data_IF_049091497611
#
_entry.id   IF_049091497611
#
_cell.length_a   1.000
_cell.length_b   1.000
_cell.length_c   1.000
_cell.angle_alpha   90.00
_cell.angle_beta   90.00
_cell.angle_gamma   90.00
#
_symmetry.space_group_name_H-M   'P 1'
#
loop_
_entity.id
_entity.type
_entity.pdbx_description
1 polymer ?
#
# COMPACT_ATOMS: atom_id res chain seq x y z
N UNK A 1 -43.53 -34.16 -7.75
CA UNK A 1 -43.44 -33.93 -6.38
C UNK A 1 -42.56 -34.81 -5.13
N UNK A 2 -41.62 -34.90 -5.14
CA UNK A 2 -40.65 -33.69 -4.57
C UNK A 2 -39.85 -34.05 -5.05
N UNK A 3 -38.68 -33.06 -5.30
CA UNK A 3 -37.11 -33.21 -5.41
C UNK A 3 -36.65 -31.74 -5.67
N UNK A 4 -37.07 -30.69 -4.56
CA UNK A 4 -35.88 -30.06 -4.26
C UNK A 4 -35.91 -29.27 -3.29
N UNK A 5 -35.30 -28.37 -2.70
CA UNK A 5 -34.56 -27.85 -1.27
C UNK A 5 -33.80 -28.93 -0.28
N UNK A 6 -32.68 -28.82 -0.83
CA UNK A 6 -31.55 -29.21 0.42
C UNK A 6 -29.99 -28.17 -0.79
N UNK A 7 -30.01 -26.44 -0.94
CA UNK A 7 -29.27 -26.18 -1.39
C UNK A 7 -29.58 -24.71 0.07
N UNK A 8 -28.51 -24.02 0.43
CA UNK A 8 -28.29 -23.07 0.81
C UNK A 8 -28.96 -23.18 2.15
N UNK A 9 -27.89 -23.91 3.38
CA UNK A 9 -27.93 -22.55 5.03
C UNK A 9 -26.83 -22.61 4.83
N UNK A 10 -25.50 -22.11 4.41
CA UNK A 10 -24.23 -22.09 5.31
C UNK A 10 -24.14 -20.74 5.55
N UNK A 11 -24.51 -19.97 6.30
CA UNK A 11 -24.98 -18.48 6.61
C UNK A 11 -23.39 -18.64 6.65
N UNK A 12 -22.64 -17.83 5.97
CA UNK A 12 -21.19 -17.40 6.41
C UNK A 12 -21.49 -16.38 7.39
N UNK A 13 -21.03 -16.97 8.25
CA UNK A 13 -20.78 -15.73 9.73
C UNK A 13 -19.93 -14.51 9.84
N UNK A 14 -19.92 -13.92 8.67
CA UNK A 14 -19.22 -12.83 9.01
C UNK A 14 -18.81 -12.37 10.48
N UNK A 15 -17.47 -12.94 10.15
CA UNK A 15 -16.68 -12.70 11.53
C UNK A 15 -16.77 -11.15 11.28
N UNK A 16 -17.28 -10.70 12.69
CA UNK A 16 -16.93 -9.31 12.97
C UNK A 16 -15.95 -8.51 12.84
N UNK A 17 -15.45 -7.18 12.23
CA UNK A 17 -14.39 -6.68 11.82
C UNK A 17 -13.61 -6.55 13.35
N UNK A 18 -12.44 -7.31 13.45
CA UNK A 18 -11.77 -6.90 14.71
C UNK A 18 -11.62 -5.38 15.12
N UNK A 19 -12.00 -5.10 15.76
CA UNK A 19 -11.78 -3.41 15.74
C UNK A 19 -11.06 -3.27 17.11
N UNK A 20 -10.19 -3.11 16.80
CA UNK A 20 -8.67 -2.39 17.58
C UNK A 20 -9.30 -0.83 18.54
N UNK A 21 -8.77 -1.09 19.79
CA UNK A 21 -8.91 0.33 20.23
C UNK A 21 -7.83 1.88 19.87
N UNK A 22 -8.27 3.05 19.84
CA UNK A 22 -7.22 3.97 18.83
C UNK A 22 -5.88 3.67 19.50
N UNK A 23 -5.01 4.06 18.72
CA UNK A 23 -3.46 4.16 19.08
C UNK A 23 -3.01 4.80 20.52
N UNK A 24 -3.64 5.77 20.49
CA UNK A 24 -3.81 6.99 21.62
C UNK A 24 -4.17 6.07 23.31
N UNK A 25 -5.48 5.74 22.82
CA UNK A 25 -5.96 4.91 24.20
C UNK A 25 -5.03 3.37 24.41
N UNK A 26 -4.44 2.94 23.45
CA UNK A 26 -3.20 1.95 24.10
C UNK A 26 -2.32 2.60 24.54
N UNK A 27 -1.52 3.87 24.58
CA UNK A 27 -0.62 4.53 24.80
C UNK A 27 -0.95 5.06 26.31
N UNK A 28 -2.21 5.40 26.30
CA UNK A 28 -2.17 6.23 27.76
C UNK A 28 -3.14 4.70 28.68
N UNK A 29 -3.20 3.36 27.96
CA UNK A 29 -3.02 2.09 28.94
C UNK A 29 -2.00 1.82 29.60
N UNK A 30 -0.90 2.11 28.57
CA UNK A 30 0.81 1.71 28.54
C UNK A 30 1.36 2.86 29.88
N UNK A 31 1.22 4.24 29.63
CA UNK A 31 1.38 5.18 30.49
C UNK A 31 0.91 5.10 31.81
N UNK A 32 -0.54 4.12 32.31
CA UNK A 32 -1.50 4.08 33.37
C UNK A 32 -0.78 2.80 34.42
N UNK A 33 -0.15 2.10 33.17
CA UNK A 33 0.81 0.60 33.68
C UNK A 33 1.88 1.27 34.88
N UNK A 34 3.14 2.00 33.98
CA UNK A 34 3.57 2.86 34.33
C UNK A 34 3.69 3.39 35.56
N UNK A 35 2.48 3.88 35.63
CA UNK A 35 2.03 4.51 37.24
C UNK A 35 1.75 3.94 38.13
N UNK A 36 1.13 2.85 37.67
CA UNK A 36 0.90 1.74 38.87
C UNK A 36 1.93 0.93 38.98
N UNK A 37 2.90 0.38 38.40
CA UNK A 37 4.04 -0.42 38.61
C UNK A 37 4.71 0.67 39.60
N UNK A 38 5.34 1.95 39.72
CA UNK A 38 5.62 2.96 40.63
C UNK A 38 4.78 3.20 41.06
N UNK A 39 3.73 3.12 41.49
CA UNK A 39 2.85 3.32 43.41
C UNK A 39 2.74 2.27 43.65
N UNK A 40 2.42 1.00 43.16
CA UNK A 40 2.02 -0.04 44.27
C UNK A 40 4.02 -0.95 44.32
N UNK A 41 4.88 -0.09 43.53
CA UNK A 41 6.37 -0.61 44.47
C UNK A 41 6.82 0.39 45.44
N UNK A 42 6.21 1.65 45.68
CA UNK A 42 6.19 2.48 46.87
C UNK A 42 5.37 1.96 48.20
N UNK A 43 3.99 1.20 47.94
CA UNK A 43 3.87 0.71 48.65
C UNK A 43 4.22 -0.65 49.24
N UNK A 44 5.22 -0.90 48.88
CA UNK A 44 6.04 -2.35 49.28
C UNK A 44 7.81 -1.97 49.43
N UNK A 45 8.05 -1.64 50.64
CA UNK A 45 9.30 -2.27 50.40
C UNK A 45 10.41 -3.16 50.02
N UNK A 46 9.74 -4.48 49.80
CA UNK A 46 10.20 -5.16 49.46
C UNK A 46 10.46 -5.42 47.48
N UNK A 47 8.89 -5.38 47.39
CA UNK A 47 8.77 -5.01 46.17
C UNK A 47 9.29 -3.67 45.22
N UNK A 48 9.93 -2.87 46.24
CA UNK A 48 9.85 -1.75 45.66
C UNK A 48 11.72 -1.68 45.14
N UNK A 49 12.28 -2.68 46.20
CA UNK A 49 13.81 -3.04 46.04
C UNK A 49 13.82 -4.53 44.61
N UNK A 50 12.80 -4.66 44.62
CA UNK A 50 13.07 -6.14 43.69
C UNK A 50 12.73 -5.35 42.66
N UNK A 51 11.87 -4.68 42.45
CA UNK A 51 10.51 -4.24 40.85
C UNK A 51 11.78 -2.91 40.53
N UNK A 52 12.63 -2.26 40.46
CA UNK A 52 13.55 -1.49 40.25
C UNK A 52 13.96 -1.08 38.59
N UNK A 53 14.38 -2.36 38.48
CA UNK A 53 14.55 -2.83 37.20
C UNK A 53 13.54 -2.74 36.45
N UNK A 54 12.60 -3.58 36.41
CA UNK A 54 11.32 -3.82 35.82
C UNK A 54 10.05 -2.16 35.51
N UNK A 55 10.64 -1.68 36.35
CA UNK A 55 10.00 -0.42 36.00
C UNK A 55 10.61 0.80 35.26
N UNK A 56 11.89 0.73 35.71
CA UNK A 56 12.62 1.36 34.25
C UNK A 56 12.48 1.28 33.18
N UNK A 57 12.62 -0.14 32.84
CA UNK A 57 12.40 -0.76 31.87
C UNK A 57 11.21 -0.62 31.24
N UNK A 58 9.70 -0.43 32.14
CA UNK A 58 8.64 -0.11 31.32
C UNK A 58 8.40 0.70 30.69
N UNK A 59 9.56 2.20 31.51
CA UNK A 59 9.49 3.65 31.16
C UNK A 59 10.20 3.76 29.65
N UNK A 60 11.43 2.87 29.65
CA UNK A 60 11.84 2.62 28.19
C UNK A 60 11.19 2.07 27.20
N UNK A 61 10.33 1.13 27.61
CA UNK A 61 9.30 0.23 26.25
C UNK A 61 8.04 1.30 26.35
N UNK A 62 7.92 2.10 27.00
CA UNK A 62 6.99 3.27 26.79
C UNK A 62 7.23 3.87 25.97
N UNK A 63 8.62 4.70 25.97
CA UNK A 63 8.98 5.87 25.10
C UNK A 63 9.25 4.79 23.89
N UNK A 64 9.87 3.63 23.62
CA UNK A 64 10.00 3.26 22.12
C UNK A 64 8.46 2.84 21.44
N UNK A 65 7.47 2.52 22.71
CA UNK A 65 6.10 2.29 21.99
C UNK A 65 5.30 3.65 21.35
N UNK A 66 5.69 4.89 21.89
CA UNK A 66 5.57 6.13 21.33
C UNK A 66 6.15 6.54 20.00
N UNK A 67 7.38 5.74 20.28
CA UNK A 67 8.05 6.49 18.71
C UNK A 67 7.83 5.37 17.60
N UNK A 68 8.20 4.01 17.79
CA UNK A 68 7.74 3.22 16.75
C UNK A 68 5.59 3.06 16.48
N UNK A 69 5.29 3.34 17.44
CA UNK A 69 3.63 2.76 17.57
C UNK A 69 3.33 2.06 18.05
N UNK A 70 2.20 2.03 18.47
CA UNK A 70 1.20 0.60 19.01
C UNK A 70 1.40 -0.43 18.28
N UNK A 71 0.81 -0.41 17.38
CA UNK A 71 0.70 -1.40 16.13
C UNK A 71 1.74 -2.09 15.81
N UNK A 72 2.91 -2.02 16.40
CA UNK A 72 4.61 -2.72 16.47
C UNK A 72 4.08 -3.99 17.71
N UNK A 73 3.53 -4.88 17.02
CA UNK A 73 3.42 -6.42 17.73
C UNK A 73 5.00 -6.57 18.92
N UNK A 74 5.81 -6.80 18.53
CA UNK A 74 7.40 -7.01 18.74
C UNK A 74 6.89 -5.84 19.98
N UNK A 75 7.10 -5.07 19.89
CA UNK A 75 7.05 -3.71 21.06
C UNK A 75 5.65 -4.14 22.25
N UNK A 76 4.96 -3.99 21.75
CA UNK A 76 3.81 -4.58 22.61
C UNK A 76 3.72 -5.63 23.36
N UNK A 77 4.00 -6.50 22.54
CA UNK A 77 4.48 -8.07 23.56
C UNK A 77 5.85 -8.10 24.33
N UNK A 78 6.71 -6.88 24.10
CA UNK A 78 7.93 -6.61 25.51
C UNK A 78 7.35 -5.95 26.27
N UNK A 79 6.43 -4.47 26.13
CA UNK A 79 6.28 -4.14 27.06
C UNK A 79 5.14 -5.44 28.31
N UNK A 80 4.25 -6.09 27.48
CA UNK A 80 3.08 -7.16 28.45
C UNK A 80 4.19 -8.03 28.91
N UNK A 81 5.30 -8.43 28.23
CA UNK A 81 6.28 -9.51 28.68
C UNK A 81 6.66 -8.53 30.22
N UNK A 82 7.15 -7.57 30.13
CA UNK A 82 7.84 -6.98 31.62
C UNK A 82 6.73 -6.83 32.33
N UNK A 83 5.48 -6.60 32.17
CA UNK A 83 4.16 -5.86 32.74
C UNK A 83 3.93 -7.38 33.67
N UNK A 84 3.85 -8.36 33.16
CA UNK A 84 3.35 -10.00 33.36
C UNK A 84 4.83 -10.16 34.89
N UNK A 85 6.20 -9.91 34.26
CA UNK A 85 6.98 -10.02 35.28
C UNK A 85 6.87 -9.38 36.41
N UNK A 86 6.69 -8.08 35.99
CA UNK A 86 6.21 -7.36 37.37
C UNK A 86 4.98 -7.85 38.61
N UNK A 87 3.73 -8.66 37.76
CA UNK A 87 2.87 -8.85 38.47
C UNK A 87 3.48 -9.79 39.01
N UNK A 88 4.27 -10.92 38.27
CA UNK A 88 4.19 -12.76 39.04
C UNK A 88 5.64 -12.29 40.18
N UNK A 89 6.13 -11.10 40.34
CA UNK A 89 7.05 -10.61 41.51
C UNK A 89 5.92 -9.60 42.52
N UNK A 90 5.12 -9.59 42.06
CA UNK A 90 4.02 -8.70 42.67
C UNK A 90 3.37 -9.70 43.63
N UNK A 91 2.98 -10.73 43.20
CA UNK A 91 1.97 -11.57 43.61
C UNK A 91 3.08 -12.49 44.60
N UNK A 92 4.16 -12.75 44.70
CA UNK A 92 5.34 -14.11 45.17
C UNK A 92 5.57 -12.78 46.44
N UNK A 93 6.19 -11.36 46.58
CA UNK A 93 6.48 -11.18 47.63
C UNK A 93 5.00 -10.59 48.93
N UNK A 94 5.17 -11.19 49.74
CA UNK A 94 3.76 -10.60 50.91
C UNK A 94 3.75 -9.41 51.27
N UNK A 95 2.37 -8.84 51.01
CA UNK A 95 2.33 -7.60 51.26
C UNK A 95 2.39 -6.95 52.56
N UNK A 96 2.55 -6.06 53.13
CA UNK A 96 2.57 -5.29 54.69
C UNK A 96 1.19 -5.48 54.89
N UNK A 97 1.13 -5.72 56.15
CA UNK A 97 -0.59 -6.15 57.15
C UNK A 97 -1.37 -4.52 56.71
N UNK A 98 -0.12 -3.38 56.85
CA UNK A 98 -0.79 -1.78 56.83
C UNK A 98 -0.87 -1.61 55.44
N UNK A 99 -1.40 -2.72 54.52
CA UNK A 99 -1.27 -1.95 53.41
C UNK A 99 -2.47 -0.81 52.94
N UNK A 100 -3.03 0.12 52.77
CA UNK A 100 -3.80 0.69 52.48
C UNK A 100 -4.70 0.45 51.57
N UNK A 101 -6.09 0.70 51.51
CA UNK A 101 -7.08 0.46 50.47
C UNK A 101 -6.69 0.74 48.87
N UNK A 102 -5.88 2.01 48.99
CA UNK A 102 -5.66 2.63 48.12
C UNK A 102 -4.73 1.66 46.99
N UNK A 103 -3.72 0.98 47.56
CA UNK A 103 -2.60 0.79 47.11
C UNK A 103 -3.41 -1.06 46.86
N UNK A 104 -4.15 -1.70 47.68
CA UNK A 104 -4.94 -2.77 47.07
C UNK A 104 -5.62 -2.85 45.94
N UNK A 105 -6.58 -1.50 45.60
CA UNK A 105 -7.01 -0.99 44.46
C UNK A 105 -5.67 -1.38 43.18
N UNK A 106 -4.63 -0.32 43.42
CA UNK A 106 -3.94 -0.70 42.56
C UNK A 106 -3.11 -1.45 41.73
N UNK A 107 -3.32 -2.58 43.33
CA UNK A 107 -2.72 -4.20 42.45
C UNK A 107 -3.75 -4.50 41.85
N UNK A 108 -4.77 -4.53 42.31
CA UNK A 108 -6.19 -5.04 41.33
C UNK A 108 -5.96 -4.45 40.04
N UNK A 109 -5.92 -2.75 39.82
CA UNK A 109 -6.24 -2.03 38.42
C UNK A 109 -4.74 -2.58 37.91
N UNK A 110 -3.42 -3.06 38.16
CA UNK A 110 -2.38 -3.69 37.54
C UNK A 110 -2.79 -4.65 36.70
N UNK A 111 -3.44 -5.52 37.09
CA UNK A 111 -4.01 -7.02 37.06
C UNK A 111 -4.99 -7.27 35.49
N UNK A 112 -5.95 -5.74 36.15
CA UNK A 112 -6.84 -5.79 34.77
C UNK A 112 -5.97 -5.03 33.54
N UNK A 113 -4.98 -3.89 33.82
CA UNK A 113 -4.77 -3.47 32.68
C UNK A 113 -4.17 -4.45 32.18
N UNK A 114 -3.06 -5.22 32.20
CA UNK A 114 -2.36 -6.76 31.95
C UNK A 114 -3.57 -7.37 31.48
N UNK A 115 -4.49 -7.70 31.61
CA UNK A 115 -5.29 -8.24 30.84
C UNK A 115 -6.09 -7.71 29.97
N UNK A 116 -6.71 -6.02 29.40
CA UNK A 116 -6.55 -5.21 28.92
C UNK A 116 -5.54 -5.42 27.66
N UNK A 117 -4.32 -5.41 28.33
CA UNK A 117 -3.03 -5.29 27.19
C UNK A 117 -2.84 -6.49 26.36
N UNK A 118 -3.41 -7.86 27.38
CA UNK A 118 -3.48 -9.58 26.87
C UNK A 118 -4.15 -8.85 25.71
N UNK A 119 -5.80 -8.97 25.74
CA UNK A 119 -6.59 -8.90 24.79
C UNK A 119 -6.06 -7.86 23.91
N UNK A 120 -5.37 -6.73 23.73
CA UNK A 120 -5.65 -5.93 22.87
C UNK A 120 -4.14 -6.73 21.88
N UNK A 121 -3.22 -7.57 22.47
CA UNK A 121 -2.23 -8.13 21.89
C UNK A 121 -2.57 -9.35 20.80
N UNK A 122 -3.73 -10.24 21.47
CA UNK A 122 -4.20 -11.40 20.58
C UNK A 122 -4.70 -10.52 19.57
N UNK A 123 -6.24 -9.36 20.07
CA UNK A 123 -6.67 -9.34 18.62
C UNK A 123 -5.65 -8.52 17.47
N UNK A 124 -4.47 -7.70 17.86
CA UNK A 124 -3.62 -7.61 17.24
C UNK A 124 -2.70 -8.54 16.47
N UNK A 125 -2.85 -9.24 16.84
CA UNK A 125 -2.01 -10.96 16.50
C UNK A 125 -3.39 -11.42 15.18
N UNK A 126 -4.59 -11.93 15.77
CA UNK A 126 -5.86 -12.13 14.98
C UNK A 126 -5.83 -11.22 13.85
N UNK A 127 -5.97 -10.12 13.99
CA UNK A 127 -5.80 -9.27 12.79
C UNK A 127 -4.94 -9.33 11.24
N UNK A 128 -3.58 -9.33 12.35
CA UNK A 128 -2.42 -9.47 11.98
C UNK A 128 -2.72 -11.02 10.61
N UNK A 129 -3.35 -11.80 11.18
CA UNK A 129 -3.53 -13.41 10.64
C UNK A 129 -4.75 -12.98 9.97
N UNK A 130 -5.81 -12.18 10.26
CA UNK A 130 -6.84 -12.21 9.18
C UNK A 130 -5.78 -11.39 7.85
N UNK A 131 -5.43 -10.48 7.62
CA UNK A 131 -4.52 -9.93 7.08
C UNK A 131 -3.47 -10.55 6.06
N UNK A 132 -3.06 -11.66 7.10
CA UNK A 132 -2.46 -12.73 6.07
C UNK A 132 -3.21 -13.61 5.07
N UNK A 133 -4.22 -14.22 5.68
CA UNK A 133 -4.84 -15.01 5.32
C UNK A 133 -6.21 -14.68 4.48
N UNK A 134 -6.11 -12.98 4.25
CA UNK A 134 -7.05 -12.13 3.42
C UNK A 134 -7.56 -13.27 1.86
N UNK A 135 -8.81 -13.55 1.95
CA UNK A 135 -9.03 -14.59 0.81
C UNK A 135 -9.22 -14.21 -0.57
N UNK A 136 -9.14 -12.27 -0.29
CA UNK A 136 -9.18 -11.77 -1.58
C UNK A 136 -8.10 -10.90 -1.52
N UNK A 137 -6.51 -11.59 -1.52
CA UNK A 137 -5.10 -11.35 -1.31
C UNK A 137 -5.18 -9.76 -2.63
N UNK A 138 -5.65 -9.98 -3.69
CA UNK A 138 -5.44 -9.16 -5.08
C UNK A 138 -6.11 -7.83 -5.17
N UNK A 139 -7.24 -7.63 -3.70
CA UNK A 139 -8.29 -6.72 -3.52
C UNK A 139 -9.32 -6.69 -5.19
N UNK A 140 -9.83 -7.90 -5.36
CA UNK A 140 -10.42 -8.14 -6.31
C UNK A 140 -11.70 -7.67 -6.24
N UNK A 141 -12.83 -7.51 -5.07
CA UNK A 141 -14.03 -6.95 -4.60
C UNK A 141 -13.52 -5.37 -4.91
N UNK A 142 -12.53 -4.74 -4.62
CA UNK A 142 -12.00 -3.32 -4.89
C UNK A 142 -12.67 -2.64 -5.70
N UNK A 143 -12.78 -3.19 -7.14
CA UNK A 143 -13.44 -2.35 -8.29
C UNK A 143 -14.32 -3.54 -8.66
N UNK A 144 -14.91 -4.14 -8.60
CA UNK A 144 -15.77 -5.45 -9.04
C UNK A 144 -17.16 -4.80 -9.35
N UNK A 145 -17.40 -3.44 -8.99
CA UNK A 145 -18.78 -2.92 -9.18
C UNK A 145 -18.48 -1.72 -10.18
N UNK A 146 -17.22 -0.98 -9.80
CA UNK A 146 -17.06 -0.48 -10.92
C UNK A 146 -16.88 -0.80 -11.89
N UNK A 147 -16.09 -1.87 -12.20
CA UNK A 147 -15.81 -2.62 -13.90
C UNK A 147 -17.12 -3.24 -14.30
N UNK A 148 -17.91 -3.64 -13.34
CA UNK A 148 -19.54 -4.01 -13.83
C UNK A 148 -20.32 -2.94 -14.51
N UNK A 149 -20.25 -1.64 -13.89
CA UNK A 149 -20.86 -0.33 -14.32
C UNK A 149 -19.94 -0.07 -15.78
N UNK A 150 -18.63 -0.05 -15.86
CA UNK A 150 -18.13 0.81 -16.84
C UNK A 150 -18.11 0.20 -18.06
N UNK A 151 -18.96 1.16 -18.91
CA UNK A 151 -19.82 1.00 -20.53
C UNK A 151 -18.59 0.43 -21.35
N UNK A 152 -18.73 -0.03 -22.75
CA UNK A 152 -17.64 -0.34 -23.32
C UNK A 152 -16.84 0.89 -24.22
N UNK A 153 -15.66 0.56 -24.34
CA UNK A 153 -14.91 1.94 -24.90
C UNK A 153 -15.58 2.62 -25.83
N UNK A 154 -15.55 3.60 -26.92
CA UNK A 154 -16.27 4.23 -27.35
C UNK A 154 -15.49 4.21 -28.56
N UNK A 155 -16.17 4.18 -29.60
CA UNK A 155 -15.27 4.24 -31.18
C UNK A 155 -14.79 5.43 -31.49
N UNK A 156 -13.23 5.30 -31.65
CA UNK A 156 -12.49 6.48 -32.00
C UNK A 156 -11.90 6.79 -30.86
N UNK A 157 -12.16 6.57 -29.36
CA UNK A 157 -11.61 7.19 -27.92
C UNK A 157 -10.93 6.34 -27.17
N UNK A 158 -9.28 5.83 -27.13
CA UNK A 158 -8.80 4.56 -26.78
C UNK A 158 -8.84 4.84 -25.66
N UNK A 159 -9.40 3.66 -24.84
CA UNK A 159 -9.74 3.54 -23.26
C UNK A 159 -7.95 3.65 -22.98
N UNK A 160 -7.84 4.12 -21.26
CA UNK A 160 -6.30 3.67 -21.45
C UNK A 160 -6.85 3.65 -19.25
N UNK A 161 -5.83 2.38 -19.07
CA UNK A 161 -6.29 1.92 -17.78
C UNK A 161 -4.83 2.38 -17.11
N UNK A 162 -5.22 2.89 -16.05
CA UNK A 162 -4.11 3.56 -15.05
C UNK A 162 -3.71 2.15 -13.78
N UNK A 163 -2.77 1.10 -14.00
CA UNK A 163 -2.98 0.21 -12.81
C UNK A 163 -1.45 0.90 -11.99
N UNK A 164 -1.56 0.56 -10.65
CA UNK A 164 -0.74 0.92 -10.04
C UNK A 164 -1.28 1.06 -8.11
N UNK A 165 -0.66 1.85 -7.51
CA UNK A 165 -0.30 1.15 -6.17
C UNK A 165 -1.23 2.92 -5.21
N UNK A 166 -1.25 3.11 -4.23
CA UNK A 166 -1.46 4.46 -3.93
C UNK A 166 -0.91 5.54 -4.27
N UNK A 167 0.16 5.54 -5.35
CA UNK A 167 0.24 7.20 -6.22
C UNK A 167 -0.76 7.34 -7.07
N UNK A 168 -1.32 5.75 -8.04
CA UNK A 168 -1.99 5.56 -8.95
C UNK A 168 -4.09 6.46 -8.08
N UNK A 169 -3.81 5.37 -7.00
CA UNK A 169 -4.91 5.34 -6.30
C UNK A 169 -6.13 6.55 -5.90
N UNK A 170 -4.58 7.80 -5.64
CA UNK A 170 -4.70 9.16 -5.24
C UNK A 170 -4.47 10.05 -6.19
N UNK A 171 -4.65 9.36 -7.48
CA UNK A 171 -4.46 10.36 -8.37
C UNK A 171 -5.91 10.47 -9.01
N UNK A 172 -6.67 12.11 -8.76
CA UNK A 172 -8.26 12.09 -9.65
C UNK A 172 -7.77 12.48 -10.88
N UNK A 173 -7.62 11.58 -12.01
CA UNK A 173 -7.35 11.78 -13.12
C UNK A 173 -8.23 12.84 -14.06
N UNK A 174 -10.05 13.32 -13.62
CA UNK A 174 -10.60 13.89 -14.31
C UNK A 174 -10.23 15.24 -14.07
N UNK A 175 -9.19 15.63 -12.74
CA UNK A 175 -8.51 17.16 -12.36
C UNK A 175 -7.43 17.08 -13.43
N UNK A 176 -6.53 15.93 -13.94
CA UNK A 176 -5.57 16.16 -14.91
C UNK A 176 -5.82 16.53 -16.59
N UNK A 177 -6.46 15.47 -16.56
CA UNK A 177 -6.71 14.83 -17.63
C UNK A 177 -8.29 15.83 -18.69
N UNK A 178 -8.08 15.68 -20.09
CA UNK A 178 -9.47 16.52 -20.68
C UNK A 178 -10.70 15.20 -20.28
N UNK A 179 -11.71 15.41 -19.85
CA UNK A 179 -13.04 14.84 -19.98
C UNK A 179 -13.34 14.32 -21.34
N UNK A 180 -12.51 14.01 -22.33
CA UNK A 180 -13.15 13.54 -23.48
C UNK A 180 -12.05 12.29 -23.73
N UNK A 181 -10.85 12.03 -22.66
CA UNK A 181 -10.25 10.39 -22.47
C UNK A 181 -11.04 9.69 -21.43
N UNK A 182 -10.92 8.56 -22.06
CA UNK A 182 -11.39 7.34 -21.23
C UNK A 182 -10.56 6.41 -20.73
N UNK A 183 -9.93 7.72 -19.48
CA UNK A 183 -8.85 7.32 -18.67
C UNK A 183 -9.69 6.82 -16.87
N UNK A 184 -9.24 5.17 -16.75
CA UNK A 184 -9.61 4.07 -15.82
C UNK A 184 -8.89 4.52 -14.95
N UNK A 185 -8.89 4.52 -13.77
CA UNK A 185 -8.44 4.22 -12.43
C UNK A 185 -8.44 2.96 -12.00
N UNK A 186 -7.06 2.26 -12.15
CA UNK A 186 -6.90 1.33 -10.92
C UNK A 186 -5.82 0.96 -10.16
N UNK A 187 -5.60 2.20 -9.60
CA UNK A 187 -4.61 2.06 -7.93
C UNK A 187 -5.53 1.42 -7.04
N UNK A 188 -4.55 0.98 -5.97
CA UNK A 188 -4.93 0.35 -4.96
C UNK A 188 -4.07 0.57 -3.73
N UNK A 189 -4.06 1.58 -3.01
CA UNK A 189 -3.08 1.80 -1.79
C UNK A 189 -2.53 0.98 -1.09
N UNK A 190 -1.03 0.82 -1.22
CA UNK A 190 -0.12 0.03 -0.55
C UNK A 190 -0.24 -1.11 -1.31
N UNK A 191 -0.53 -1.77 -2.46
CA UNK A 191 -0.51 -2.99 -3.22
C UNK A 191 1.23 -2.86 -3.70
N UNK A 192 1.47 -4.12 -3.99
CA UNK A 192 3.07 -4.69 -4.63
C UNK A 192 2.44 -4.85 -6.16
N UNK A 193 3.46 -5.21 -6.51
CA UNK A 193 3.59 -5.71 -8.14
C UNK A 193 2.88 -7.06 -8.44
N UNK A 194 3.28 -7.97 -7.41
CA UNK A 194 2.21 -9.73 -7.27
C UNK A 194 1.03 -9.36 -7.23
N UNK A 195 0.58 -8.18 -6.39
CA UNK A 195 -1.36 -8.40 -6.18
C UNK A 195 -1.29 -7.67 -7.43
N UNK A 196 -0.79 -6.74 -8.22
CA UNK A 196 -0.95 -5.55 -9.12
C UNK A 196 -1.31 -6.99 -10.64
N UNK A 197 -0.34 -7.93 -10.45
CA UNK A 197 -0.37 -9.12 -11.64
C UNK A 197 -1.48 -9.72 -11.18
N UNK A 198 -1.87 -10.44 -10.06
CA UNK A 198 -3.04 -10.66 -9.95
C UNK A 198 -4.36 -10.37 -10.10
N UNK A 199 -4.87 -9.21 -10.17
CA UNK A 199 -5.72 -7.93 -10.92
C UNK A 199 -5.83 -8.00 -12.54
N UNK A 200 -4.68 -8.27 -12.90
CA UNK A 200 -4.46 -7.54 -14.45
C UNK A 200 -5.99 -8.05 -15.22
N UNK A 201 -6.46 -9.35 -14.70
CA UNK A 201 -7.96 -10.11 -15.71
C UNK A 201 -9.09 -8.98 -15.88
N UNK A 202 -9.28 -8.74 -14.26
CA UNK A 202 -9.89 -7.93 -13.98
C UNK A 202 -10.17 -6.53 -14.05
N UNK A 203 -9.30 -6.05 -13.61
CA UNK A 203 -8.85 -4.76 -13.41
C UNK A 203 -8.32 -4.19 -14.66
N UNK A 204 -7.88 -4.74 -15.78
CA UNK A 204 -7.58 -4.21 -16.89
C UNK A 204 -7.93 -5.02 -18.27
N UNK A 205 -7.81 -6.38 -18.45
CA UNK A 205 -7.98 -7.20 -19.80
C UNK A 205 -9.60 -6.75 -20.10
N UNK A 206 -10.20 -7.40 -18.88
CA UNK A 206 -12.13 -7.03 -19.18
C UNK A 206 -12.18 -5.86 -19.50
N UNK A 207 -11.78 -5.14 -19.46
CA UNK A 207 -11.84 -3.48 -19.28
C UNK A 207 -11.74 -2.98 -21.34
N UNK A 208 -11.09 -4.07 -21.68
CA UNK A 208 -10.53 -3.35 -23.25
C UNK A 208 -9.96 -2.28 -23.50
N UNK A 209 -8.87 -2.56 -22.83
CA UNK A 209 -8.34 -1.07 -23.18
C UNK A 209 -6.87 -0.83 -24.42
N UNK A 210 -7.09 0.24 -25.08
CA UNK A 210 -5.59 -0.07 -26.16
C UNK A 210 -4.59 0.24 -25.20
N UNK A 211 -4.51 0.90 -24.19
CA UNK A 211 -3.43 0.53 -23.40
C UNK A 211 -3.16 0.50 -21.76
N UNK A 212 -2.44 0.08 -21.70
CA UNK A 212 -2.51 -0.06 -19.67
C UNK A 212 -1.19 0.60 -19.16
N UNK A 213 -1.05 1.56 -18.80
CA UNK A 213 0.06 2.75 -17.83
C UNK A 213 0.33 1.63 -16.77
N UNK A 214 1.07 1.49 -16.17
CA UNK A 214 2.19 0.95 -14.75
C UNK A 214 2.71 1.57 -14.20
N UNK A 215 2.74 1.49 -13.27
CA UNK A 215 3.31 2.33 -11.79
C UNK A 215 3.33 1.33 -10.46
N UNK A 216 4.26 0.32 -10.30
CA UNK A 216 4.47 -0.34 -9.26
C UNK A 216 5.54 -0.81 -8.95
N UNK A 217 5.96 -0.85 -7.37
CA UNK A 217 7.48 -1.48 -7.19
C UNK A 217 7.76 -0.77 -5.99
N UNK A 218 6.81 0.28 -5.35
CA UNK A 218 7.69 1.28 -4.43
C UNK A 218 7.61 0.57 -2.89
N UNK A 219 5.97 -0.05 -2.85
CA UNK A 219 5.55 -0.71 -2.35
C UNK A 219 6.45 -2.28 -1.30
N UNK A 220 6.98 -2.76 -2.88
CA UNK A 220 7.60 -3.74 -2.59
C UNK A 220 9.00 -3.93 -2.64
N UNK A 221 9.72 -2.66 -2.69
CA UNK A 221 10.86 -1.89 -2.11
C UNK A 221 11.05 -2.33 -0.45
N UNK A 222 9.48 -1.38 -0.14
CA UNK A 222 9.50 -0.99 1.54
C UNK A 222 9.03 -2.26 2.13
N UNK A 223 8.64 -3.57 1.58
CA UNK A 223 8.22 -4.62 2.21
C UNK A 223 9.11 -5.81 1.89
N UNK A 224 10.25 -5.49 1.35
CA UNK A 224 11.48 -6.39 1.05
C UNK A 224 11.48 -7.43 0.42
N UNK A 225 10.30 -7.18 -0.68
CA UNK A 225 10.54 -7.95 -1.84
C UNK A 225 11.88 -8.16 -2.90
N UNK A 226 11.83 -8.71 -3.23
CA UNK A 226 13.20 -9.35 -3.84
C UNK A 226 13.15 -8.51 -5.53
N UNK A 227 14.38 -8.01 -5.73
CA UNK A 227 14.04 -7.62 -6.67
C UNK A 227 13.83 -8.42 -7.84
N UNK A 228 13.85 -9.39 -8.12
CA UNK A 228 13.84 -10.43 -8.88
C UNK A 228 12.23 -10.74 -9.43
N UNK A 229 12.26 -10.73 -8.04
CA UNK A 229 10.28 -10.85 -7.87
C UNK A 229 9.62 -9.71 -8.38
N UNK A 230 9.95 -8.40 -8.07
CA UNK A 230 9.43 -7.34 -9.04
C UNK A 230 9.79 -7.43 -10.41
N UNK A 231 10.82 -7.55 -11.02
CA UNK A 231 10.90 -7.73 -12.38
C UNK A 231 10.30 -8.77 -12.84
N UNK A 232 10.28 -9.99 -12.28
CA UNK A 232 9.31 -10.84 -12.90
C UNK A 232 7.81 -10.69 -13.44
N UNK A 233 7.38 -9.89 -12.43
CA UNK A 233 5.92 -9.45 -11.83
C UNK A 233 5.72 -8.61 -13.10
N UNK A 234 6.99 -7.73 -13.18
CA UNK A 234 6.51 -6.35 -14.40
C UNK A 234 6.86 -7.08 -15.72
N UNK A 235 7.66 -8.26 -16.00
CA UNK A 235 7.74 -8.95 -16.97
C UNK A 235 6.68 -9.72 -17.57
N UNK A 236 5.48 -10.02 -16.89
CA UNK A 236 4.22 -10.73 -16.77
C UNK A 236 3.51 -10.25 -16.68
N UNK A 237 3.39 -8.87 -16.33
CA UNK A 237 2.35 -7.79 -16.65
C UNK A 237 2.02 -7.42 -18.08
N UNK A 238 3.27 -6.98 -18.68
CA UNK A 238 3.73 -6.81 -19.79
C UNK A 238 3.47 -7.72 -20.93
N UNK A 239 3.43 -9.11 -20.71
CA UNK A 239 3.39 -10.31 -21.50
C UNK A 239 1.49 -10.67 -21.57
N UNK A 240 1.43 -10.08 -20.53
CA UNK A 240 -0.29 -10.48 -20.14
C UNK A 240 -1.24 -9.24 -21.18
N UNK A 241 -0.37 -8.03 -20.85
CA UNK A 241 -0.86 -7.17 -21.85
C UNK A 241 -0.56 -7.18 -23.28
N UNK A 242 0.39 -7.77 -24.08
CA UNK A 242 0.68 -8.38 -25.01
C UNK A 242 -0.07 -9.27 -25.99
N UNK A 243 -0.51 -10.42 -24.85
CA UNK A 243 -1.55 -11.81 -25.15
C UNK A 243 -2.33 -10.77 -25.44
N UNK A 244 -3.30 -9.89 -24.91
CA UNK A 244 -4.29 -9.20 -25.18
C UNK A 244 -4.39 -7.98 -25.85
N UNK A 245 -3.46 -7.53 -26.49
CA UNK A 245 -3.14 -6.39 -27.54
C UNK A 245 -3.59 -5.33 -26.95
N UNK A 246 -2.94 -5.09 -25.55
CA UNK A 246 -3.00 -4.12 -24.69
C UNK A 246 -1.18 -3.28 -24.83
N UNK A 247 -1.25 -2.20 -25.12
CA UNK A 247 -0.04 -2.05 -25.86
C UNK A 247 0.28 -1.38 -23.89
N UNK A 248 1.21 -1.68 -23.19
CA UNK A 248 2.24 -1.13 -22.10
C UNK A 248 2.90 -0.25 -22.04
N UNK A 249 2.87 0.56 -20.47
CA UNK A 249 3.37 1.63 -21.02
C UNK A 249 3.76 1.79 -19.36
N UNK A 250 5.29 1.57 -19.10
CA UNK A 250 5.96 1.27 -17.86
C UNK A 250 6.63 2.80 -17.13
N UNK A 251 5.85 3.35 -16.00
CA UNK A 251 6.62 4.31 -15.30
C UNK A 251 7.59 4.19 -14.38
N UNK A 252 8.29 5.42 -14.52
CA UNK A 252 9.43 4.97 -13.59
C UNK A 252 9.32 4.92 -11.60
N UNK A 253 9.39 4.26 -10.91
CA UNK A 253 9.30 4.55 -10.02
C UNK A 253 9.45 6.01 -9.28
N UNK A 254 8.71 6.52 -8.74
CA UNK A 254 9.61 8.19 -7.94
C UNK A 254 10.53 8.25 -6.92
N UNK A 255 11.14 9.13 -7.05
CA UNK A 255 12.40 9.21 -6.01
C UNK A 255 11.29 9.24 -4.46
N UNK A 256 11.68 9.25 -3.33
CA UNK A 256 11.62 9.52 -2.09
C UNK A 256 11.94 10.53 -1.33
N UNK A 257 11.90 11.71 -0.36
CA UNK A 257 12.70 12.03 0.40
C UNK A 257 11.92 12.01 1.77
N UNK A 258 13.07 12.28 2.98
CA UNK A 258 12.81 12.52 4.44
C UNK A 258 12.73 14.13 4.95
N UNK A 259 13.02 14.75 3.79
CA UNK A 259 12.76 16.19 4.02
C UNK A 259 10.89 16.96 5.20
N UNK A 260 9.81 15.76 5.41
CA UNK A 260 9.10 15.69 6.26
C UNK A 260 9.03 14.99 7.72
N UNK A 261 9.86 14.47 7.77
CA UNK A 261 10.35 13.52 8.79
C UNK A 261 10.24 13.99 10.39
N UNK A 262 10.43 15.66 10.23
CA UNK A 262 10.36 16.09 11.73
C UNK A 262 8.43 16.99 11.98
N UNK A 263 7.52 17.02 10.76
CA UNK A 263 6.51 17.37 10.76
C UNK A 263 5.63 15.29 11.79
N UNK A 264 6.49 14.39 11.41
CA UNK A 264 6.06 13.26 11.72
C UNK A 264 6.75 12.12 10.78
N UNK A 265 7.14 11.49 12.21
CA UNK A 265 8.79 10.81 12.06
C UNK A 265 8.58 9.46 10.89
N UNK A 266 7.03 9.15 10.63
CA UNK A 266 6.56 8.27 9.76
C UNK A 266 7.03 8.51 8.26
N UNK A 267 7.12 9.62 8.25
CA UNK A 267 7.37 10.19 7.05
C UNK A 267 9.19 10.20 6.58
N UNK A 268 9.55 9.38 7.41
CA UNK A 268 10.91 8.90 7.11
C UNK A 268 11.01 8.18 5.94
N UNK A 269 10.79 8.01 4.55
CA UNK A 269 10.67 7.01 3.78
C UNK A 269 12.13 6.22 3.44
N UNK A 270 13.23 6.71 3.22
CA UNK A 270 14.49 6.37 2.67
C UNK A 270 15.25 4.69 3.13
N UNK A 271 14.76 5.32 4.66
CA UNK A 271 14.72 3.77 5.56
C UNK A 271 14.70 2.31 4.91
N UNK A 272 13.05 2.49 4.22
CA UNK A 272 12.23 1.08 3.47
C UNK A 272 12.66 1.40 2.46
N UNK A 273 12.92 2.41 1.68
CA UNK A 273 13.11 3.01 0.34
C UNK A 273 13.92 3.48 -0.01
N UNK A 274 15.13 2.69 0.04
CA UNK A 274 16.79 3.52 -0.11
C UNK A 274 16.80 3.73 -1.77
N UNK A 275 17.06 4.84 -1.84
CA UNK A 275 17.21 5.81 -3.78
C UNK A 275 18.02 4.65 -4.51
N UNK A 276 19.10 4.22 -3.87
CA UNK A 276 20.12 3.37 -5.00
C UNK A 276 18.90 2.20 -5.59
N UNK A 277 18.18 1.71 -4.79
CA UNK A 277 17.24 0.53 -5.24
C UNK A 277 16.21 1.14 -5.72
N UNK A 278 15.82 2.18 -5.88
CA UNK A 278 14.51 2.52 -6.56
C UNK A 278 15.45 2.94 -8.11
N UNK A 279 16.51 3.78 -8.38
CA UNK A 279 17.47 3.72 -9.30
C UNK A 279 17.53 2.82 -10.23
N UNK A 280 18.17 1.32 -9.46
CA UNK A 280 18.70 -0.03 -10.18
C UNK A 280 17.59 -0.41 -10.68
N UNK A 281 15.99 -0.24 -10.14
CA UNK A 281 14.79 -0.62 -10.83
C UNK A 281 14.47 -0.28 -11.67
N UNK A 282 14.62 1.22 -11.59
CA UNK A 282 14.06 2.36 -12.84
C UNK A 282 15.17 2.41 -14.03
N UNK A 283 16.34 1.95 -13.61
CA UNK A 283 17.46 1.95 -14.88
C UNK A 283 17.09 0.21 -15.88
N UNK A 284 16.64 -0.75 -14.62
CA UNK A 284 16.28 -1.96 -15.70
C UNK A 284 14.90 -1.77 -16.51
N UNK A 285 13.87 -1.38 -15.63
CA UNK A 285 12.71 -0.90 -16.24
C UNK A 285 13.44 -0.20 -17.78
N UNK A 286 13.51 0.56 -17.85
CA UNK A 286 14.11 1.60 -19.06
C UNK A 286 14.58 0.68 -19.83
N UNK A 287 15.37 -0.31 -19.76
CA UNK A 287 16.29 -1.22 -20.62
C UNK A 287 15.52 -2.10 -20.75
N UNK A 288 14.85 -2.97 -20.08
CA UNK A 288 13.57 -3.51 -20.29
C UNK A 288 12.56 -2.96 -21.05
N UNK A 289 12.04 -1.97 -21.13
CA UNK A 289 10.81 -1.12 -22.06
C UNK A 289 11.73 -1.37 -23.70
N UNK A 290 13.03 -0.20 -23.77
CA UNK A 290 13.72 -0.42 -25.05
C UNK A 290 14.14 -1.87 -25.93
N UNK A 291 14.33 -2.91 -24.64
CA UNK A 291 14.52 -4.38 -25.08
C UNK A 291 13.45 -4.87 -26.05
N UNK A 292 11.98 -4.39 -25.58
CA UNK A 292 10.96 -5.26 -26.28
C UNK A 292 10.03 -3.93 -26.49
N UNK A 293 10.19 -2.88 -27.39
CA UNK A 293 9.89 -2.06 -27.36
C UNK A 293 8.10 -1.07 -26.75
N UNK A 294 9.09 -1.07 -25.67
CA UNK A 294 7.65 -0.59 -25.11
C UNK A 294 7.65 1.65 -24.15
N UNK A 295 6.84 2.14 -24.01
CA UNK A 295 6.91 3.39 -23.79
C UNK A 295 7.72 3.65 -22.32
N UNK A 296 8.34 3.79 -22.04
CA UNK A 296 9.25 4.35 -20.76
C UNK A 296 8.54 5.64 -20.57
N UNK A 297 7.73 6.04 -19.20
CA UNK A 297 7.55 7.42 -18.81
C UNK A 297 8.41 7.35 -17.31
N UNK A 298 9.54 8.66 -17.83
CA UNK A 298 10.33 9.02 -17.05
C UNK A 298 9.70 10.10 -16.22
N UNK A 299 8.75 9.56 -15.26
CA UNK A 299 8.63 10.36 -13.76
C UNK A 299 9.49 11.01 -12.99
N UNK A 300 10.50 10.35 -12.86
CA UNK A 300 11.42 10.11 -11.60
C UNK A 300 12.33 11.16 -12.10
N UNK A 301 13.05 11.50 -13.12
CA UNK A 301 13.68 12.71 -13.36
C UNK A 301 12.70 14.12 -13.45
N UNK A 302 11.61 14.10 -13.28
CA UNK A 302 10.54 15.71 -13.31
C UNK A 302 10.49 15.86 -11.76
N UNK A 303 10.68 14.59 -11.13
CA UNK A 303 9.64 15.08 -9.44
C UNK A 303 11.33 14.79 -8.60
N UNK A 304 12.32 14.44 -8.69
CA UNK A 304 13.92 14.65 -8.55
C UNK A 304 14.11 15.93 -8.20
N UNK A 305 14.65 16.27 -7.24
CA UNK A 305 15.61 17.89 -6.85
C UNK A 305 17.10 17.57 -7.04
N UNK A 306 17.82 18.60 -7.15
CA UNK A 306 19.04 18.44 -7.41
C UNK A 306 20.09 17.23 -6.40
N UNK A 307 19.47 16.59 -5.29
CA UNK A 307 19.58 15.79 -4.65
C UNK A 307 19.03 14.37 -5.23
N UNK A 308 18.58 14.33 -6.23
CA UNK A 308 17.87 13.07 -6.40
C UNK A 308 16.82 12.91 -5.68
N UNK A 309 16.33 13.37 -4.76
CA UNK A 309 15.45 13.20 -3.74
C UNK A 309 13.93 13.88 -4.13
N UNK A 310 12.96 13.20 -3.66
CA UNK A 310 11.36 13.72 -4.09
C UNK A 310 11.45 15.34 -3.70
N UNK A 311 11.48 16.47 -4.59
CA UNK A 311 11.62 17.87 -3.99
C UNK A 311 10.53 18.31 -3.06
N UNK A 312 10.99 18.83 -1.96
CA UNK A 312 10.00 19.09 -1.08
C UNK A 312 8.73 19.26 -0.81
N UNK A 313 8.26 19.95 -1.86
CA UNK A 313 6.91 20.54 -2.31
C UNK A 313 5.79 20.36 -3.39
N UNK A 314 6.55 18.85 -3.79
CA UNK A 314 6.16 18.20 -4.54
C UNK A 314 5.30 16.83 -3.62
N UNK A 315 5.40 17.00 -2.36
CA UNK A 315 4.88 15.81 -1.54
C UNK A 315 4.66 16.59 -0.36
N UNK A 316 3.70 15.98 0.20
CA UNK A 316 3.96 16.42 2.19
C UNK A 316 3.94 15.33 2.99
N UNK A 317 4.83 14.18 2.36
CA UNK A 317 4.78 13.21 3.32
C UNK A 317 6.03 12.43 3.01
N UNK A 318 6.69 13.02 1.98
CA UNK A 318 8.31 12.65 0.76
C UNK A 318 7.83 11.21 -0.08
N UNK A 319 6.70 10.49 -0.13
CA UNK A 319 6.30 9.97 -1.13
C UNK A 319 5.45 9.90 -2.21
N UNK A 320 4.05 10.62 -1.80
CA UNK A 320 2.51 10.88 -2.20
C UNK A 320 3.00 11.96 -3.27
N UNK A 321 2.63 12.02 -4.31
CA UNK A 321 2.81 13.22 -4.66
C UNK A 321 1.49 14.25 -3.99
N UNK A 322 1.53 15.29 -3.74
CA UNK A 322 0.85 16.37 -3.78
C UNK A 322 0.37 16.90 -5.20
N UNK A 323 -0.72 18.24 -5.08
CA UNK A 323 -1.49 18.40 -6.29
C UNK A 323 0.12 19.07 -7.15
N UNK A 324 0.60 19.84 -6.77
CA UNK A 324 2.07 19.85 -7.63
C UNK A 324 2.56 18.71 -8.33
N UNK A 325 3.05 17.78 -7.70
CA UNK A 325 3.71 16.47 -8.13
C UNK A 325 2.37 15.86 -9.16
N UNK A 326 1.68 15.77 -9.22
CA UNK A 326 0.78 15.46 -10.13
C UNK A 326 0.57 16.27 -11.16
N UNK A 327 0.15 17.32 -11.46
CA UNK A 327 0.93 17.83 -12.57
C UNK A 327 1.51 18.11 -13.05
N UNK A 328 2.90 17.27 -12.72
CA UNK A 328 4.05 17.66 -13.33
C UNK A 328 4.12 16.06 -14.03
N UNK A 329 3.65 15.33 -13.45
CA UNK A 329 3.46 13.88 -14.04
C UNK A 329 2.39 13.73 -15.43
N UNK A 330 1.27 14.18 -14.95
CA UNK A 330 0.11 14.54 -15.91
C UNK A 330 0.89 14.53 -17.75
N UNK A 331 1.27 15.66 -17.72
CA UNK A 331 1.78 15.96 -19.22
C UNK A 331 3.01 14.47 -19.47
N UNK A 332 3.59 14.39 -18.91
CA UNK A 332 5.03 12.98 -19.07
C UNK A 332 3.46 11.97 -20.31
N UNK A 333 2.80 11.22 -18.87
CA UNK A 333 1.85 10.12 -19.56
C UNK A 333 1.16 10.27 -20.50
N UNK A 334 0.23 11.56 -20.47
CA UNK A 334 -0.25 12.10 -21.63
C UNK A 334 0.65 11.93 -22.92
N UNK A 335 1.41 12.69 -23.31
CA UNK A 335 2.37 12.60 -23.88
C UNK A 335 2.38 10.92 -24.47
N UNK A 336 3.25 10.19 -22.98
CA UNK A 336 3.40 8.76 -23.66
C UNK A 336 2.34 8.13 -24.29
N UNK A 337 1.09 8.27 -24.18
CA UNK A 337 -0.18 8.08 -24.36
C UNK A 337 -0.40 8.08 -25.65
N UNK A 338 -0.21 9.37 -25.95
CA UNK A 338 -0.94 10.01 -27.50
C UNK A 338 0.30 9.41 -28.43
N UNK A 339 1.65 9.43 -28.36
CA UNK A 339 2.77 8.06 -29.01
C UNK A 339 1.89 6.63 -29.34
N UNK A 340 1.43 6.25 -28.34
CA UNK A 340 1.52 4.86 -27.77
C UNK A 340 0.19 4.19 -28.34
N UNK A 341 -1.25 5.21 -28.30
CA UNK A 341 -2.20 4.82 -28.96
C UNK A 341 -2.60 5.70 -30.07
N UNK A 342 -2.07 6.05 -31.20
CA UNK A 342 -2.11 6.47 -31.98
C UNK A 342 -3.43 6.11 -32.90
N UNK A 343 -4.50 6.91 -32.95
CA UNK A 343 -5.58 5.97 -34.13
C UNK A 343 -4.74 5.77 -35.41
N UNK A 344 -5.46 4.56 -35.98
CA UNK A 344 -5.02 4.28 -37.32
C UNK A 344 -4.94 6.18 -38.30
N UNK A 345 -4.14 6.32 -38.99
CA UNK A 345 -4.03 7.53 -39.76
C UNK A 345 -5.40 7.03 -40.80
N UNK A 346 -6.41 7.96 -41.10
CA UNK A 346 -7.71 7.52 -42.11
C UNK A 346 -6.89 7.67 -43.43
N UNK A 347 -7.15 5.88 -44.01
CA UNK A 347 -6.85 5.67 -44.69
C UNK A 347 -7.17 6.21 -45.90
N UNK A 348 -6.54 7.14 -46.59
CA UNK A 348 -6.96 7.91 -48.03
C UNK A 348 -7.40 6.81 -48.79
N UNK A 349 -9.24 7.40 -48.91
CA UNK A 349 -9.91 6.86 -49.29
C UNK A 349 -9.54 7.23 -51.16
N UNK A 350 -8.84 5.83 -51.63
CA UNK A 350 -8.39 5.10 -52.74
C UNK A 350 -9.63 5.61 -53.81
N UNK A 351 -9.41 6.91 -54.09
CA UNK A 351 -10.71 7.40 -55.08
C UNK A 351 -11.00 6.17 -56.18
N UNK A 352 -11.96 6.10 -56.55
CA UNK A 352 -12.26 4.59 -57.55
C UNK A 352 -12.17 5.25 -58.72
N UNK A 353 -11.88 6.29 -59.02
CA UNK A 353 -11.92 7.13 -60.75
C UNK A 353 -10.74 6.08 -61.54
N UNK A 354 -9.85 5.15 -60.90
CA UNK A 354 -8.74 4.96 -61.51
C UNK A 354 -9.49 3.33 -62.78
N UNK A 355 -10.45 3.03 -61.65
CA UNK A 355 -11.41 2.02 -62.55
C UNK A 355 -12.41 1.65 -63.91
N UNK A 356 -12.62 3.01 -63.97
CA UNK A 356 -13.50 3.75 -65.19
C UNK A 356 -12.98 4.27 -66.83
N UNK A 357 -11.24 4.21 -66.66
CA UNK A 357 -11.03 4.67 -68.25
C UNK A 357 -9.81 3.23 -67.90
N UNK A 358 -10.20 2.40 -68.92
CA UNK A 358 -9.37 1.31 -69.14
C UNK A 358 -7.84 1.82 -70.14
N UNK A 359 -6.51 2.15 -69.18
CA UNK A 359 -5.41 2.42 -69.38
C UNK A 359 -4.49 1.07 -68.76
N UNK A 360 -3.83 0.26 -70.02
CA UNK A 360 -2.97 -0.73 -70.37
C UNK A 360 -1.64 -0.30 -69.29
N UNK A 361 -1.43 -1.33 -68.16
CA UNK A 361 0.04 -0.72 -67.36
C UNK A 361 0.84 -1.66 -68.62
N UNK A 362 2.34 -0.45 -68.96
CA UNK A 362 3.33 -1.24 -69.67
C UNK A 362 3.74 -1.92 -68.14
N UNK A 363 4.45 -3.28 -68.84
CA UNK A 363 5.33 -4.09 -68.44
C UNK A 363 6.58 -3.24 -68.53
N UNK A 364 7.57 -2.95 -67.30
CA UNK A 364 8.87 -3.06 -67.45
C UNK A 364 9.59 -4.04 -66.81
N UNK A 365 10.77 -4.97 -67.41
CA UNK A 365 11.60 -5.72 -67.27
C UNK A 365 12.45 -5.25 -65.79
#
# INVERSE_FOLDING_TARGET
>A
MLLAAFVLDAALSLAQPIQLPAPAEVVKLCERVTQLIDSTRLASPELGRAGEPLSENARQLLANLRGAGTRNSPQVYAFLSNLRGYVALADAIPKPATLSEEARRQFSELREAQDRLEAYLRALLELKEQQLRDPDRDALARYAEANRKLPPPEAGVPRVVFLGDSITDLWPLNEYFPPERDFVNRGISGQITGQMLGRMLADVVRLKPAAVVVLGGTNDIARGVEVETIKNNLTMIAQLAEANKIVPLFASLLPVSDYHKDKDPSYERTVARPPELIRSINQWLENFCREHNYVYVDYYSALADARGMLAADLSDDGLHPNSKGYRLMAPLVQAAIDKAVRPPAPQRKRNPIWRMLGGDSPRQD
#
